data_IF_834546356032
#
_entry.id   IF_834546356032
#
_cell.length_a   1.000
_cell.length_b   1.000
_cell.length_c   1.000
_cell.angle_alpha   90.00
_cell.angle_beta   90.00
_cell.angle_gamma   90.00
#
_symmetry.space_group_name_H-M   'P 1'
#
loop_
_entity.id
_entity.type
_entity.pdbx_description
1 polymer ?
#
# COMPACT_ATOMS: atom_id res chain seq x y z
N UNK A 1 -6.50 33.13 10.76
CA UNK A 1 -5.80 32.45 9.45
C UNK A 1 -6.85 31.55 9.18
N UNK A 2 -7.05 31.27 7.74
CA UNK A 2 -7.49 30.07 7.06
C UNK A 2 -6.38 29.45 5.92
N UNK A 3 -5.75 28.36 6.18
CA UNK A 3 -4.51 27.78 5.43
C UNK A 3 -5.81 26.98 3.99
N UNK A 4 -5.47 27.00 3.02
CA UNK A 4 -6.22 26.24 2.23
C UNK A 4 -5.09 25.75 1.21
N UNK A 5 -5.03 24.41 0.73
CA UNK A 5 -3.78 23.15 0.21
C UNK A 5 -4.55 22.78 -0.83
N UNK A 6 -4.25 23.42 -2.37
CA UNK A 6 -5.29 22.81 -3.25
C UNK A 6 -4.49 21.95 -4.14
N UNK A 7 -4.88 21.20 -5.26
CA UNK A 7 -4.54 20.12 -5.99
C UNK A 7 -3.96 21.04 -7.87
N UNK A 8 -2.97 21.60 -7.86
CA UNK A 8 -2.62 22.14 -8.72
C UNK A 8 -1.41 21.17 -10.35
N UNK A 9 -1.22 19.92 -9.31
CA UNK A 9 -0.68 18.43 -10.30
C UNK A 9 -1.73 17.65 -11.09
N UNK A 10 -3.05 17.75 -10.84
CA UNK A 10 -3.70 16.85 -10.99
C UNK A 10 -5.20 17.16 -11.98
N UNK A 11 -4.69 18.17 -13.16
CA UNK A 11 -5.79 18.16 -14.18
C UNK A 11 -6.36 17.60 -14.46
N UNK A 12 -7.43 16.76 -13.89
CA UNK A 12 -8.12 15.83 -14.97
C UNK A 12 -8.99 14.48 -13.49
N UNK A 13 -9.06 14.91 -12.33
CA UNK A 13 -10.53 13.56 -11.41
C UNK A 13 -9.92 12.62 -11.04
N UNK A 14 -8.64 11.90 -10.61
CA UNK A 14 -8.74 11.09 -9.92
C UNK A 14 -8.42 11.51 -8.31
N UNK A 15 -8.75 12.70 -8.10
CA UNK A 15 -8.05 13.28 -6.63
C UNK A 15 -9.15 13.31 -5.83
N UNK A 16 -8.78 12.94 -4.60
CA UNK A 16 -9.79 12.48 -3.52
C UNK A 16 -10.37 14.08 -3.01
N UNK A 17 -11.86 13.79 -3.44
CA UNK A 17 -12.62 15.29 -2.66
C UNK A 17 -12.21 16.71 -3.37
N UNK A 18 -11.68 16.64 -4.86
CA UNK A 18 -10.64 17.52 -5.34
C UNK A 18 -12.06 18.65 -6.09
N UNK A 19 -12.86 18.48 -6.43
CA UNK A 19 -13.69 19.57 -7.30
C UNK A 19 -14.41 19.94 -5.73
N UNK A 20 -15.14 18.83 -4.40
CA UNK A 20 -15.43 19.57 -3.21
C UNK A 20 -14.82 20.52 -2.82
N UNK A 21 -13.59 20.44 -2.91
CA UNK A 21 -12.47 21.18 -1.94
C UNK A 21 -12.60 22.56 -2.71
N UNK A 22 -12.39 22.38 -3.93
CA UNK A 22 -12.21 23.35 -5.13
C UNK A 22 -13.67 24.41 -5.05
N UNK A 23 -14.73 23.86 -4.73
CA UNK A 23 -15.90 24.88 -4.77
C UNK A 23 -15.82 25.59 -3.21
N UNK A 24 -15.77 24.55 -2.45
CA UNK A 24 -15.74 25.71 -1.10
C UNK A 24 -14.67 26.84 -0.76
N UNK A 25 -13.56 26.24 -1.91
CA UNK A 25 -12.39 27.13 -1.38
C UNK A 25 -12.31 28.34 -2.14
N UNK A 26 -13.10 28.47 -3.17
CA UNK A 26 -13.15 29.37 -4.04
C UNK A 26 -14.59 30.47 -3.82
N UNK A 27 -15.60 29.93 -3.15
CA UNK A 27 -16.25 30.74 -2.49
C UNK A 27 -15.56 31.22 -1.49
N UNK A 28 -14.80 30.84 0.08
CA UNK A 28 -14.68 31.23 1.04
C UNK A 28 -13.27 32.33 0.61
N UNK A 29 -12.62 32.23 -0.84
CA UNK A 29 -11.45 33.03 -1.00
C UNK A 29 -12.39 34.72 -1.42
N UNK A 30 -13.27 34.17 -1.81
CA UNK A 30 -14.19 35.46 -2.16
C UNK A 30 -14.98 35.93 -1.06
N UNK A 31 -15.98 35.42 -0.01
CA UNK A 31 -16.12 36.08 1.09
C UNK A 31 -15.69 34.91 2.00
N UNK A 32 -14.57 35.36 3.08
CA UNK A 32 -14.52 34.54 4.42
C UNK A 32 -15.29 34.31 5.26
N UNK A 33 -15.71 35.45 5.34
CA UNK A 33 -17.39 35.27 5.92
C UNK A 33 -18.63 33.96 5.95
N UNK A 34 -18.34 33.43 4.66
CA UNK A 34 -19.30 31.85 4.51
C UNK A 34 -19.33 31.01 5.57
N UNK A 35 -20.11 30.26 6.00
CA UNK A 35 -19.84 28.88 6.87
C UNK A 35 -19.50 27.58 5.48
N UNK A 36 -18.30 27.31 5.69
CA UNK A 36 -17.73 26.24 5.13
C UNK A 36 -18.78 24.93 5.32
N UNK A 37 -19.31 24.73 6.26
CA UNK A 37 -19.98 23.37 6.66
C UNK A 37 -21.21 23.73 5.93
N UNK A 38 -22.00 24.68 5.84
CA UNK A 38 -23.47 25.17 4.91
C UNK A 38 -22.74 25.05 3.49
N UNK A 39 -21.70 25.38 2.67
CA UNK A 39 -20.71 25.18 1.53
C UNK A 39 -21.10 23.72 1.47
N UNK A 40 -20.14 23.03 1.85
CA UNK A 40 -19.75 21.95 1.60
C UNK A 40 -21.23 20.96 1.72
N UNK A 41 -22.28 21.48 2.58
CA UNK A 41 -23.66 20.71 2.32
C UNK A 41 -24.46 21.28 0.95
N UNK A 42 -24.11 22.18 0.79
CA UNK A 42 -24.67 22.53 -0.46
C UNK A 42 -24.15 21.84 -1.93
N UNK A 43 -22.95 22.02 -1.66
CA UNK A 43 -22.68 21.10 -2.57
C UNK A 43 -22.69 19.72 -2.67
N UNK A 44 -22.30 18.53 -1.71
CA UNK A 44 -22.71 17.41 -1.31
C UNK A 44 -24.18 17.14 -1.73
N UNK A 45 -25.25 18.29 -1.96
CA UNK A 45 -26.72 17.89 -2.17
C UNK A 45 -26.51 18.00 -3.87
N UNK A 46 -26.38 19.56 -4.12
CA UNK A 46 -26.32 18.94 -5.80
C UNK A 46 -25.08 18.27 -6.20
N UNK A 47 -23.98 17.81 -5.77
CA UNK A 47 -23.15 17.38 -6.33
C UNK A 47 -23.36 15.75 -6.49
N UNK A 48 -23.95 15.15 -5.44
CA UNK A 48 -23.87 13.81 -5.06
C UNK A 48 -25.26 13.48 -4.85
N UNK A 49 -26.36 14.16 -4.96
CA UNK A 49 -28.25 13.96 -4.98
C UNK A 49 -28.21 12.64 -4.97
N UNK A 50 -28.85 11.93 -4.61
CA UNK A 50 -29.04 10.80 -4.33
C UNK A 50 -27.91 10.34 -3.30
N UNK A 51 -27.02 10.20 -3.66
CA UNK A 51 -25.76 9.57 -2.41
C UNK A 51 -25.22 10.53 -1.71
N UNK A 52 -25.77 11.69 -1.58
CA UNK A 52 -25.87 12.83 -0.53
C UNK A 52 -25.55 12.36 0.89
N UNK A 53 -26.22 11.78 1.55
CA UNK A 53 -26.74 11.41 2.85
C UNK A 53 -25.41 10.35 3.15
N UNK A 54 -25.03 9.10 2.21
CA UNK A 54 -24.24 8.45 2.62
C UNK A 54 -22.81 9.15 2.42
N UNK A 55 -22.53 9.94 1.31
CA UNK A 55 -21.64 11.14 1.31
C UNK A 55 -21.35 11.44 2.81
N UNK A 56 -22.36 12.18 3.16
CA UNK A 56 -22.32 12.82 4.56
C UNK A 56 -21.42 12.01 5.45
N UNK A 57 -21.87 10.43 5.62
CA UNK A 57 -21.66 9.51 6.75
C UNK A 57 -19.61 9.31 6.31
N UNK A 58 -19.28 9.01 4.76
CA UNK A 58 -18.52 9.02 4.72
C UNK A 58 -17.28 9.69 5.24
N UNK A 59 -17.93 11.46 4.68
CA UNK A 59 -17.01 12.25 5.31
C UNK A 59 -16.63 12.63 6.73
N UNK A 60 -17.97 12.39 7.44
CA UNK A 60 -17.82 12.02 8.90
C UNK A 60 -16.89 11.29 9.76
N UNK A 61 -16.83 9.77 8.77
CA UNK A 61 -16.25 8.89 8.93
C UNK A 61 -14.44 9.47 8.92
N UNK A 62 -14.41 10.07 8.15
CA UNK A 62 -12.96 10.75 7.57
C UNK A 62 -12.56 11.60 8.43
N UNK A 63 -13.49 12.68 9.29
CA UNK A 63 -13.08 13.21 10.30
C UNK A 63 -12.92 12.76 11.35
N UNK A 64 -13.66 12.08 12.03
CA UNK A 64 -13.73 11.11 13.00
C UNK A 64 -11.99 10.58 13.02
N UNK A 65 -11.98 10.00 11.83
CA UNK A 65 -10.58 9.23 12.13
C UNK A 65 -9.34 9.92 12.06
N UNK A 66 -9.48 11.15 11.17
CA UNK A 66 -8.42 12.14 11.20
C UNK A 66 -8.14 12.67 12.57
N UNK A 67 -8.85 12.89 13.33
CA UNK A 67 -8.74 13.22 14.62
C UNK A 67 -8.30 12.68 15.33
N UNK A 68 -8.73 11.13 15.76
CA UNK A 68 -7.71 9.83 16.49
C UNK A 68 -6.45 10.19 16.26
N UNK A 69 -6.00 10.61 15.15
CA UNK A 69 -4.60 10.72 15.10
C UNK A 69 -3.57 12.13 15.50
N UNK A 70 -2.87 11.39 16.66
CA UNK A 70 -2.09 12.25 17.40
C UNK A 70 -1.34 13.06 16.88
N UNK A 71 -0.67 12.17 16.37
CA UNK A 71 1.09 12.87 15.37
C UNK A 71 0.39 13.27 14.03
N UNK A 72 1.54 14.33 13.43
CA UNK A 72 0.97 14.97 12.59
C UNK A 72 0.87 14.06 11.20
N UNK A 73 1.12 14.08 9.91
CA UNK A 73 0.65 13.46 8.74
C UNK A 73 1.79 14.45 7.70
N UNK A 74 2.68 14.26 6.78
CA UNK A 74 3.31 14.78 6.11
C UNK A 74 2.63 14.79 4.33
N UNK A 75 3.23 15.69 3.61
CA UNK A 75 2.59 15.79 2.23
C UNK A 75 2.85 14.70 1.51
N UNK A 76 3.68 13.45 1.79
CA UNK A 76 3.55 12.41 0.98
C UNK A 76 3.26 10.96 1.30
N UNK A 77 2.73 10.60 2.20
CA UNK A 77 2.23 9.55 2.67
C UNK A 77 0.88 9.01 2.24
N UNK A 78 1.40 8.07 1.63
CA UNK A 78 0.67 6.63 0.41
C UNK A 78 0.00 5.54 1.28
N UNK A 79 0.20 5.77 2.46
CA UNK A 79 -0.58 4.90 3.55
C UNK A 79 -1.59 5.22 3.90
N UNK A 80 -2.04 6.39 4.48
CA UNK A 80 -3.14 6.81 5.62
C UNK A 80 -3.38 6.63 6.52
N UNK A 81 -1.84 6.93 7.54
CA UNK A 81 -2.04 6.29 8.96
C UNK A 81 -2.86 6.62 10.08
N UNK A 82 -4.55 7.74 9.32
CA UNK A 82 -5.20 7.86 10.19
C UNK A 82 -6.08 7.48 9.84
N UNK A 83 -6.21 6.50 8.82
CA UNK A 83 -7.38 5.52 8.94
C UNK A 83 -7.00 4.16 9.45
N UNK A 84 -7.45 3.63 10.54
CA UNK A 84 -7.78 2.18 11.19
C UNK A 84 -8.43 1.24 9.87
N UNK A 85 -7.56 -0.41 9.66
CA UNK A 85 -8.20 -0.89 9.24
C UNK A 85 -9.84 -1.32 9.33
N UNK A 86 -10.19 -0.99 10.50
CA UNK A 86 -11.48 -0.77 10.57
C UNK A 86 -12.73 0.16 10.23
N UNK A 87 -12.25 1.81 10.23
CA UNK A 87 -12.92 2.83 9.76
C UNK A 87 -12.50 2.56 8.09
N UNK A 88 -11.92 1.88 7.77
CA UNK A 88 -11.54 1.55 5.77
C UNK A 88 -12.65 0.39 6.03
N UNK A 89 -12.84 -0.45 6.46
CA UNK A 89 -14.49 -1.26 6.64
C UNK A 89 -15.31 -0.62 6.76
N UNK A 90 -15.83 0.07 6.96
CA UNK A 90 -16.92 1.18 7.67
C UNK A 90 -17.16 2.17 6.46
N UNK A 91 -15.98 2.90 6.08
CA UNK A 91 -15.93 3.36 4.74
C UNK A 91 -16.48 2.78 3.79
N UNK A 92 -15.48 1.94 2.80
CA UNK A 92 -16.27 0.54 2.08
C UNK A 92 -17.63 0.34 1.88
N UNK A 93 -17.89 -0.07 3.15
CA UNK A 93 -19.73 -0.16 3.22
C UNK A 93 -20.67 1.37 2.79
N UNK A 94 -20.21 2.34 3.28
CA UNK A 94 -20.93 3.55 3.16
C UNK A 94 -20.40 3.41 1.63
N UNK A 95 -19.36 3.60 0.88
CA UNK A 95 -19.47 3.81 -0.32
C UNK A 95 -20.01 2.78 -1.25
N UNK A 96 -20.47 1.53 -0.59
CA UNK A 96 -20.99 0.78 -1.76
C UNK A 96 -22.67 1.02 -1.50
N UNK A 97 -22.76 1.56 -0.35
CA UNK A 97 -24.07 1.96 -0.15
C UNK A 97 -24.28 3.65 -1.44
N UNK A 98 -23.41 4.21 -1.39
CA UNK A 98 -23.85 5.43 -2.12
C UNK A 98 -23.71 4.96 -3.34
N UNK A 99 -22.80 3.83 -3.68
CA UNK A 99 -23.09 3.42 -5.15
C UNK A 99 -24.74 2.86 -5.75
N UNK A 100 -24.96 1.99 -4.49
CA UNK A 100 -26.17 1.72 -5.11
C UNK A 100 -27.33 3.04 -5.45
N UNK A 101 -27.22 3.49 -4.36
CA UNK A 101 -28.07 4.98 -4.27
C UNK A 101 -28.13 5.92 -5.81
N UNK A 102 -26.65 5.67 -6.09
CA UNK A 102 -26.32 6.45 -7.29
C UNK A 102 -26.64 5.34 -8.79
N UNK A 103 -27.15 4.69 -8.06
CA UNK A 103 -27.29 3.32 -9.95
C UNK A 103 -27.92 3.37 -10.89
N UNK A 104 -29.24 4.59 -10.75
CA UNK A 104 -29.76 5.18 -11.78
C UNK A 104 -29.44 6.13 -12.87
N UNK A 105 -28.61 6.95 -11.93
CA UNK A 105 -28.22 7.95 -12.44
C UNK A 105 -26.64 7.89 -13.05
N UNK A 106 -26.08 7.64 -13.80
CA UNK A 106 -24.61 7.30 -14.30
C UNK A 106 -23.71 8.54 -14.43
N UNK A 107 -24.24 10.17 -14.17
CA UNK A 107 -23.68 11.15 -13.95
C UNK A 107 -23.05 11.17 -12.32
N UNK A 108 -24.14 10.76 -11.44
CA UNK A 108 -23.87 10.62 -9.85
C UNK A 108 -22.89 9.12 -9.69
N UNK A 109 -23.22 7.97 -10.58
CA UNK A 109 -22.69 7.03 -10.26
C UNK A 109 -21.12 7.29 -10.45
N UNK A 110 -20.36 7.82 -11.55
CA UNK A 110 -19.27 8.16 -11.50
C UNK A 110 -18.68 8.80 -10.95
N UNK A 111 -19.14 9.85 -10.47
CA UNK A 111 -18.73 10.71 -9.07
C UNK A 111 -18.78 10.03 -8.07
N UNK A 112 -19.50 9.28 -7.41
CA UNK A 112 -19.37 8.09 -6.16
C UNK A 112 -18.08 7.11 -6.77
N UNK A 113 -18.00 6.77 -7.63
CA UNK A 113 -17.09 5.73 -8.06
C UNK A 113 -15.70 6.13 -7.62
N UNK A 114 -15.41 7.47 -8.67
CA UNK A 114 -14.18 8.34 -8.30
C UNK A 114 -14.04 8.68 -7.05
N UNK A 115 -15.04 8.77 -6.04
CA UNK A 115 -15.15 9.16 -4.71
C UNK A 115 -14.71 7.84 -4.24
N UNK A 116 -14.75 6.38 -4.55
CA UNK A 116 -14.85 5.14 -3.43
C UNK A 116 -12.76 4.63 -3.83
N UNK A 117 -12.36 5.64 -4.77
CA UNK A 117 -11.56 4.56 -5.32
C UNK A 117 -10.51 4.87 -4.44
N UNK A 118 -9.96 5.88 -3.43
CA UNK A 118 -8.87 5.91 -2.70
C UNK A 118 -9.07 4.72 -1.41
N UNK A 119 -10.26 4.23 -1.06
CA UNK A 119 -10.72 3.81 0.10
C UNK A 119 -10.65 1.84 -0.54
N UNK A 120 -10.77 1.83 -2.00
CA UNK A 120 -10.84 0.65 -2.57
C UNK A 120 -9.24 0.29 -3.03
N UNK A 121 -8.27 1.53 -3.04
CA UNK A 121 -6.82 1.23 -3.08
C UNK A 121 -5.97 0.90 -2.08
N UNK A 122 -6.62 1.40 -0.55
CA UNK A 122 -6.28 0.93 0.41
C UNK A 122 -6.38 -0.22 1.24
N UNK A 123 -7.88 -0.51 0.79
CA UNK A 123 -8.59 -2.09 0.93
C UNK A 123 -7.72 -3.40 -0.24
N UNK A 124 -7.33 -2.99 -1.11
CA UNK A 124 -6.49 -3.95 -2.27
C UNK A 124 -5.29 -4.22 -1.36
N UNK A 125 -4.47 -2.88 -0.91
CA UNK A 125 -2.96 -3.30 -0.13
C UNK A 125 -3.03 -3.56 0.74
N UNK A 126 -4.54 -3.65 1.69
CA UNK A 126 -4.34 -3.81 2.85
C UNK A 126 -5.18 -5.62 3.10
N UNK A 127 -5.90 -5.96 1.89
CA UNK A 127 -6.54 -7.04 2.23
C UNK A 127 -5.87 -8.44 2.35
N UNK A 128 -4.97 -8.86 3.07
CA UNK A 128 -4.30 -10.04 2.72
C UNK A 128 -4.28 -10.00 4.52
N UNK A 129 -4.01 -8.96 5.59
CA UNK A 129 -4.25 -8.70 6.84
C UNK A 129 -5.61 -8.64 6.95
N UNK A 130 -6.77 -8.33 6.33
CA UNK A 130 -7.77 -7.38 6.77
C UNK A 130 -8.70 -8.98 6.59
N UNK A 131 -8.13 -10.23 5.63
CA UNK A 131 -9.55 -10.96 6.00
C UNK A 131 -9.47 -11.99 6.91
N UNK A 132 -10.98 -12.48 7.37
CA UNK A 132 -11.48 -13.09 8.40
C UNK A 132 -12.07 -11.99 9.22
N UNK A 133 -12.04 -10.83 9.09
CA UNK A 133 -12.53 -9.53 9.93
C UNK A 133 -13.38 -9.52 9.60
N UNK A 134 -14.81 -8.89 10.35
CA UNK A 134 -15.77 -8.80 10.21
C UNK A 134 -15.97 -7.36 9.21
N UNK A 135 -16.81 -7.52 8.30
CA UNK A 135 -17.30 -6.48 7.03
C UNK A 135 -15.85 -6.52 6.08
N UNK A 136 -14.94 -7.48 6.09
CA UNK A 136 -14.13 -7.58 4.85
C UNK A 136 -14.65 -8.06 3.78
N UNK A 137 -14.55 -7.79 2.69
CA UNK A 137 -15.18 -8.36 1.21
C UNK A 137 -14.49 -9.36 1.07
N UNK A 138 -15.52 -10.48 -0.16
CA UNK A 138 -15.19 -11.95 -0.15
C UNK A 138 -13.83 -11.31 -1.03
N UNK A 139 -12.78 -12.57 -1.03
CA UNK A 139 -11.54 -12.71 -2.28
C UNK A 139 -12.70 -12.48 -3.64
N UNK A 140 -13.80 -12.57 -4.47
CA UNK A 140 -14.32 -12.75 -5.54
C UNK A 140 -14.39 -11.06 -5.53
N UNK A 141 -15.13 -10.30 -4.47
CA UNK A 141 -15.19 -9.03 -4.56
C UNK A 141 -14.16 -8.48 -4.50
N UNK A 142 -13.08 -8.66 -3.65
CA UNK A 142 -11.43 -8.23 -4.27
C UNK A 142 -10.90 -8.23 -5.33
N UNK A 143 -11.01 -9.34 -6.41
CA UNK A 143 -11.11 -9.71 -7.53
C UNK A 143 -11.27 -8.58 -8.39
N UNK A 144 -12.63 -8.73 -8.43
CA UNK A 144 -13.53 -7.35 -9.19
C UNK A 144 -13.23 -6.09 -8.72
N UNK A 145 -12.76 -5.63 -7.79
CA UNK A 145 -12.15 -4.18 -7.09
C UNK A 145 -10.73 -4.05 -7.77
N UNK A 146 -10.32 -5.05 -7.85
CA UNK A 146 -8.82 -4.78 -8.95
C UNK A 146 -9.33 -4.73 -10.39
N UNK A 147 -10.07 -5.42 -11.35
CA UNK A 147 -10.53 -5.16 -12.07
C UNK A 147 -11.15 -3.79 -12.35
N UNK A 148 -12.25 -3.39 -11.41
CA UNK A 148 -12.24 -2.21 -11.46
C UNK A 148 -11.16 -0.93 -11.21
N UNK A 149 -10.41 -0.89 -10.42
CA UNK A 149 -9.65 -0.46 -10.34
C UNK A 149 -8.24 -0.18 -11.77
N UNK A 150 -8.03 -1.35 -12.45
CA UNK A 150 -7.04 -1.53 -13.83
C UNK A 150 -8.24 -0.57 -14.88
N UNK A 151 -9.81 -0.46 -14.74
CA UNK A 151 -10.23 -0.19 -15.91
C UNK A 151 -10.38 1.60 -15.41
N UNK A 152 -10.44 1.76 -13.99
CA UNK A 152 -10.37 3.28 -13.95
C UNK A 152 -9.08 3.81 -13.97
N UNK A 153 -8.25 3.55 -14.14
CA UNK A 153 -6.48 3.69 -14.00
C UNK A 153 -6.64 3.67 -15.91
N UNK A 154 -7.22 3.22 -16.55
CA UNK A 154 -7.31 3.23 -18.13
C UNK A 154 -8.17 4.76 -18.32
N UNK A 155 -9.48 4.78 -18.25
CA UNK A 155 -10.22 5.69 -18.57
C UNK A 155 -10.35 6.61 -18.04
N UNK A 156 -9.19 6.98 -16.76
CA UNK A 156 -9.36 8.63 -15.96
C UNK A 156 -7.60 8.42 -16.79
N UNK A 157 -6.87 7.75 -17.28
CA UNK A 157 -5.43 8.13 -17.84
C UNK A 157 -4.24 8.28 -17.35
N UNK A 158 -4.56 7.24 -15.58
CA UNK A 158 -3.50 7.12 -15.02
C UNK A 158 -2.32 6.74 -15.23
N UNK A 159 -0.96 7.31 -15.77
CA UNK A 159 -0.20 6.55 -16.32
C UNK A 159 1.15 6.80 -15.16
N UNK A 160 1.16 7.80 -13.83
CA UNK A 160 2.24 7.92 -13.14
C UNK A 160 1.53 8.07 -11.87
N UNK A 161 2.26 7.32 -11.17
CA UNK A 161 2.65 7.30 -9.42
C UNK A 161 3.50 8.63 -9.22
N UNK A 162 2.50 9.35 -7.63
CA UNK A 162 3.32 10.45 -7.02
C UNK A 162 3.73 11.24 -7.73
N UNK A 163 4.79 12.58 -7.39
CA UNK A 163 5.62 13.42 -8.24
C UNK A 163 6.69 12.66 -8.50
N UNK A 164 6.64 10.90 -8.93
CA UNK A 164 8.18 10.40 -10.09
C UNK A 164 7.81 11.05 -11.12
N UNK A 165 8.25 11.65 -11.87
CA UNK A 165 8.70 11.99 -13.47
C UNK A 165 9.62 11.06 -14.02
N UNK A 166 9.10 10.01 -14.42
CA UNK A 166 10.36 9.16 -14.95
C UNK A 166 9.33 7.68 -15.50
N UNK A 167 10.34 7.18 -16.94
CA UNK A 167 9.71 5.99 -17.35
C UNK A 167 10.03 5.00 -16.21
N UNK A 168 10.02 5.10 -15.03
CA UNK A 168 10.34 3.56 -13.72
C UNK A 168 9.21 4.28 -12.74
N UNK A 169 8.24 4.92 -13.01
CA UNK A 169 7.41 5.25 -11.91
C UNK A 169 6.87 3.96 -11.07
N UNK A 170 6.70 3.66 -10.08
CA UNK A 170 6.05 2.83 -9.18
C UNK A 170 4.59 2.41 -9.68
N UNK A 171 3.63 2.83 -10.34
CA UNK A 171 2.61 2.49 -11.37
C UNK A 171 3.16 1.21 -12.21
N UNK A 172 4.14 0.55 -12.37
CA UNK A 172 4.26 -0.76 -13.05
C UNK A 172 3.82 -1.51 -11.74
N UNK A 173 4.77 -1.46 -10.76
CA UNK A 173 4.39 -2.52 -10.04
C UNK A 173 3.03 -2.73 -9.16
N UNK A 174 1.75 -1.41 -9.14
CA UNK A 174 0.78 -1.45 -8.96
C UNK A 174 -0.03 -1.62 -10.19
N UNK A 175 -0.01 -1.74 -11.43
CA UNK A 175 -0.44 -2.62 -12.12
C UNK A 175 -0.34 -4.15 -12.82
N UNK A 176 0.60 -4.19 -12.47
CA UNK A 176 1.03 -5.77 -12.04
C UNK A 176 0.31 -6.53 -10.84
N UNK A 177 0.58 -5.95 -9.60
CA UNK A 177 -0.27 -6.50 -8.32
C UNK A 177 -1.58 -6.28 -8.59
N UNK A 178 -2.55 -4.74 -9.50
CA UNK A 178 -3.87 -5.45 -9.17
C UNK A 178 -4.27 -6.39 -10.73
N UNK A 179 -3.19 -6.35 -11.64
CA UNK A 179 -3.73 -7.53 -12.94
C UNK A 179 -3.56 -8.79 -11.93
N UNK A 180 -2.90 -9.00 -11.29
CA UNK A 180 -2.68 -10.65 -10.35
C UNK A 180 -3.76 -10.65 -9.92
N UNK A 181 -4.05 -9.90 -9.34
CA UNK A 181 -5.50 -9.83 -7.67
C UNK A 181 -6.86 -10.00 -8.79
N UNK A 182 -6.68 -9.01 -10.13
CA UNK A 182 -8.23 -9.41 -10.84
C UNK A 182 -8.23 -10.35 -11.76
N UNK A 183 -6.98 -11.55 -11.57
CA UNK A 183 -7.31 -12.63 -12.69
C UNK A 183 -6.94 -13.86 -11.27
N UNK A 184 -6.94 -13.60 -10.04
CA UNK A 184 -7.25 -14.58 -9.21
C UNK A 184 -5.81 -15.52 -8.86
N UNK A 185 -4.87 -14.47 -9.32
CA UNK A 185 -3.07 -14.98 -8.86
C UNK A 185 -2.78 -14.78 -7.91
N UNK A 186 -3.09 -13.90 -7.44
CA UNK A 186 -3.02 -13.41 -5.85
C UNK A 186 -4.31 -13.29 -5.41
N UNK A 187 -4.28 -12.73 -3.64
CA UNK A 187 -5.30 -13.14 -2.94
C UNK A 187 -5.32 -14.66 -1.99
N UNK A 188 -4.58 -15.57 -2.82
CA UNK A 188 -4.98 -16.50 -1.88
C UNK A 188 -4.01 -17.04 -0.74
N UNK A 189 -4.51 -16.40 0.78
CA UNK A 189 -3.93 -16.36 1.58
C UNK A 189 -3.68 -17.68 2.59
N UNK A 190 -2.10 -17.91 2.52
CA UNK A 190 -1.28 -19.97 3.06
C UNK A 190 -0.40 -18.84 3.98
N UNK A 191 -0.71 -18.96 5.18
CA UNK A 191 -0.41 -18.56 6.10
C UNK A 191 1.19 -19.87 6.54
N UNK A 192 2.67 -19.34 6.21
CA UNK A 192 3.35 -19.81 6.34
C UNK A 192 4.23 -20.75 7.91
N UNK A 193 4.55 -21.81 7.75
CA UNK A 193 5.23 -22.57 9.08
C UNK A 193 5.74 -21.65 10.28
N UNK A 194 6.34 -20.54 9.97
CA UNK A 194 7.15 -19.55 10.18
C UNK A 194 5.86 -18.62 10.79
N UNK A 195 5.15 -17.98 10.24
CA UNK A 195 4.23 -16.88 10.36
C UNK A 195 3.19 -17.99 11.85
N UNK A 196 3.00 -19.17 11.63
CA UNK A 196 2.01 -19.64 12.49
C UNK A 196 3.50 -20.23 13.48
N UNK A 197 3.99 -20.26 13.47
CA UNK A 197 5.08 -20.43 14.69
C UNK A 197 4.94 -19.17 15.75
N UNK A 198 5.26 -17.67 15.12
CA UNK A 198 4.74 -16.36 15.62
C UNK A 198 3.61 -16.24 16.60
N UNK A 199 2.55 -16.73 16.10
CA UNK A 199 1.37 -16.88 16.15
C UNK A 199 0.99 -17.29 17.24
N UNK A 200 1.75 -18.75 17.27
CA UNK A 200 1.43 -19.76 18.60
C UNK A 200 2.54 -19.23 19.72
N UNK A 201 3.50 -18.40 19.30
CA UNK A 201 4.69 -17.81 20.79
C UNK A 201 3.67 -16.31 21.02
N UNK A 202 2.60 -15.89 20.50
CA UNK A 202 1.91 -14.64 20.71
C UNK A 202 2.58 -13.63 20.52
N UNK A 203 3.85 -13.99 19.49
CA UNK A 203 4.63 -12.45 18.83
C UNK A 203 4.11 -11.76 18.40
N UNK A 204 3.95 -10.62 18.06
CA UNK A 204 3.61 -9.35 17.61
C UNK A 204 4.51 -8.95 16.44
N UNK A 205 3.65 -9.29 14.93
CA UNK A 205 4.82 -8.99 13.76
C UNK A 205 3.71 -8.38 13.18
N UNK A 206 4.27 -8.12 11.64
CA UNK A 206 4.11 -7.53 10.90
C UNK A 206 4.43 -7.90 9.48
N UNK A 207 3.48 -8.01 8.38
CA UNK A 207 4.01 -8.70 7.31
C UNK A 207 3.94 -7.51 5.48
N UNK A 208 4.73 -7.38 5.53
CA UNK A 208 4.72 -6.25 4.31
C UNK A 208 5.06 -7.73 2.53
N UNK A 209 3.46 -7.72 1.91
CA UNK A 209 3.54 -8.30 1.06
C UNK A 209 4.27 -7.84 -0.32
N UNK A 210 4.13 -8.35 -1.52
CA UNK A 210 4.97 -7.54 -2.85
C UNK A 210 3.92 -6.40 -3.24
N UNK A 211 3.15 -5.94 -3.17
CA UNK A 211 2.62 -4.64 -2.71
C UNK A 211 2.54 -3.75 -1.97
N UNK A 212 3.06 -3.99 -1.14
CA UNK A 212 3.92 -2.82 0.36
C UNK A 212 5.24 -2.28 -0.92
N UNK A 213 5.85 -2.68 -1.34
CA UNK A 213 7.28 -2.66 -2.02
C UNK A 213 6.78 -1.18 -3.23
N UNK A 214 7.88 -0.75 -3.63
CA UNK A 214 7.96 0.19 -4.55
C UNK A 214 9.38 -0.33 -5.66
N UNK A 215 8.93 -0.53 -6.62
CA UNK A 215 9.91 -0.81 -7.42
C UNK A 215 10.42 -0.19 -8.75
N UNK A 216 11.58 0.83 -8.09
CA UNK A 216 12.31 1.99 -8.88
C UNK A 216 13.38 0.75 -9.97
N UNK A 217 13.72 1.72 -11.05
CA UNK A 217 14.64 1.00 -12.08
C UNK A 217 13.56 0.38 -12.80
N UNK A 218 12.56 0.11 -12.67
CA UNK A 218 11.40 -0.95 -14.11
C UNK A 218 11.68 -2.21 -13.80
N UNK A 219 11.03 -2.85 -14.19
CA UNK A 219 11.32 -4.44 -14.55
C UNK A 219 12.45 -4.71 -14.99
N UNK A 220 13.75 -4.25 -15.26
CA UNK A 220 14.84 -4.82 -15.36
C UNK A 220 15.77 -4.80 -13.95
N UNK A 221 15.02 -4.23 -12.92
CA UNK A 221 15.53 -4.49 -11.60
C UNK A 221 14.76 -5.30 -10.94
N UNK A 222 13.44 -5.66 -10.88
CA UNK A 222 12.33 -6.42 -10.55
C UNK A 222 11.05 -6.01 -11.20
N UNK A 223 10.35 -7.11 -10.85
CA UNK A 223 8.69 -7.28 -11.38
C UNK A 223 7.83 -8.14 -10.24
N UNK A 224 6.80 -7.42 -10.05
CA UNK A 224 5.59 -8.76 -9.26
C UNK A 224 4.97 -9.53 -10.62
N UNK A 225 5.06 -10.97 -9.54
CA UNK A 225 4.59 -12.01 -10.61
C UNK A 225 4.05 -12.74 -9.52
N UNK A 226 2.91 -13.79 -10.78
CA UNK A 226 2.22 -14.80 -9.93
C UNK A 226 3.57 -15.65 -9.91
N UNK A 227 3.23 -16.34 -8.54
CA UNK A 227 4.04 -17.44 -7.46
C UNK A 227 3.49 -18.38 -6.81
N UNK A 228 2.63 -19.16 -7.45
CA UNK A 228 2.29 -20.27 -6.65
C UNK A 228 3.03 -21.05 -5.43
N UNK A 229 3.89 -20.66 -5.37
CA UNK A 229 4.64 -20.90 -3.92
C UNK A 229 4.25 -20.23 -2.67
N UNK A 230 4.45 -18.50 -3.08
CA UNK A 230 4.23 -17.76 -2.05
C UNK A 230 3.00 -17.42 -1.72
N UNK A 231 2.92 -16.94 -0.13
CA UNK A 231 2.15 -16.81 0.78
C UNK A 231 0.86 -16.31 -0.08
N UNK A 232 1.13 -15.31 -0.77
CA UNK A 232 -0.47 -14.75 -0.88
C UNK A 232 -0.80 -15.52 -3.02
N UNK A 233 0.01 -16.14 -3.55
CA UNK A 233 0.16 -16.19 -4.74
C UNK A 233 0.74 -15.34 -5.59
N UNK A 234 1.47 -14.58 -5.08
CA UNK A 234 2.61 -13.24 -6.06
C UNK A 234 3.43 -13.25 -5.28
N UNK A 235 4.69 -12.61 -5.93
CA UNK A 235 6.02 -12.28 -5.43
C UNK A 235 6.55 -11.21 -6.38
N UNK A 236 7.92 -10.72 -5.46
CA UNK A 236 8.88 -9.98 -6.54
C UNK A 236 10.04 -10.69 -6.82
N UNK A 237 9.94 -11.42 -8.26
CA UNK A 237 10.93 -11.71 -8.95
C UNK A 237 12.08 -10.54 -9.13
N UNK A 238 12.94 -10.39 -8.36
CA UNK A 238 14.90 -9.87 -8.27
C UNK A 238 15.90 -9.77 -9.94
N UNK A 239 15.96 -9.25 -10.53
CA UNK A 239 17.03 -9.41 -11.39
C UNK A 239 17.97 -9.90 -11.41
N UNK A 240 19.18 -10.56 -11.61
CA UNK A 240 20.73 -10.19 -10.94
C UNK A 240 21.39 -9.88 -11.96
N UNK A 241 20.86 -8.52 -12.75
CA UNK A 241 21.38 -8.12 -14.47
C UNK A 241 21.99 -6.54 -13.59
N UNK A 242 21.80 -5.93 -12.89
CA UNK A 242 22.89 -4.73 -12.43
C UNK A 242 21.93 -4.41 -10.97
N UNK A 243 22.87 -3.80 -10.06
CA UNK A 243 23.13 -3.68 -8.80
C UNK A 243 22.35 -2.13 -8.77
N UNK A 244 21.49 -2.62 -7.98
CA UNK A 244 20.34 -0.99 -7.70
C UNK A 244 19.40 -1.37 -6.17
N UNK A 245 19.08 -0.02 -5.91
CA UNK A 245 18.49 -0.13 -4.13
C UNK A 245 17.24 0.12 -4.85
N UNK A 246 16.93 -1.32 -4.92
CA UNK A 246 15.35 -1.78 -5.52
C UNK A 246 15.03 -3.17 -5.34
N UNK A 247 14.14 -3.88 -4.81
CA UNK A 247 12.69 -2.81 -4.66
C UNK A 247 13.27 -2.19 -2.87
N UNK A 248 11.87 -1.14 -2.67
CA UNK A 248 11.69 -0.13 -1.66
C UNK A 248 10.84 -0.62 -0.60
N UNK A 249 11.33 -0.45 0.43
CA UNK A 249 10.28 -0.85 1.57
C UNK A 249 10.22 0.75 2.22
N UNK A 250 9.27 1.54 2.16
CA UNK A 250 9.38 2.75 3.09
C UNK A 250 8.64 2.65 4.46
N UNK A 251 9.32 3.41 5.34
CA UNK A 251 8.43 3.32 6.71
C UNK A 251 7.81 4.10 7.08
N UNK A 252 6.55 3.06 6.78
CA UNK A 252 5.14 3.59 6.86
C UNK A 252 4.20 2.94 8.31
N UNK A 253 3.70 3.16 8.59
CA UNK A 253 2.32 2.46 9.43
C UNK A 253 1.95 1.01 8.75
N UNK A 254 1.90 -0.06 9.86
CA UNK A 254 2.14 -0.36 11.06
C UNK A 254 3.54 -0.21 11.66
N UNK A 255 4.44 0.38 11.08
CA UNK A 255 5.94 0.36 11.88
C UNK A 255 5.51 1.83 12.52
N UNK A 256 6.14 1.47 13.28
CA UNK A 256 6.26 2.81 14.72
C UNK A 256 7.84 3.44 14.56
N UNK A 257 8.14 4.75 14.55
CA UNK A 257 9.16 5.86 14.47
C UNK A 257 9.89 5.14 16.36
N UNK A 258 10.92 4.80 16.21
CA UNK A 258 12.22 4.48 17.12
C UNK A 258 11.68 3.15 17.45
N UNK A 259 10.51 2.52 17.35
CA UNK A 259 10.77 1.20 17.54
C UNK A 259 11.62 0.10 16.69
N UNK A 260 11.43 -0.73 17.52
CA UNK A 260 13.14 -1.64 17.19
C UNK A 260 12.37 -2.74 17.06
N UNK A 261 12.30 -4.04 15.63
CA UNK A 261 11.91 -5.21 14.88
C UNK A 261 12.91 -5.84 14.29
N UNK A 262 12.55 -7.23 14.80
CA UNK A 262 13.51 -8.42 13.99
C UNK A 262 13.27 -8.34 12.95
N UNK A 263 13.81 -8.47 11.92
CA UNK A 263 13.89 -8.39 9.89
C UNK A 263 13.74 -9.51 9.55
N UNK A 264 12.82 -10.40 8.90
CA UNK A 264 13.55 -11.87 8.67
C UNK A 264 12.52 -11.54 6.55
N UNK A 265 13.20 -11.57 5.46
CA UNK A 265 12.68 -12.14 4.36
C UNK A 265 12.35 -13.76 4.01
N UNK A 266 11.37 -13.46 3.51
CA UNK A 266 10.86 -14.80 2.77
C UNK A 266 11.50 -15.07 1.38
N UNK A 267 13.07 -15.81 1.35
CA UNK A 267 13.45 -16.00 -0.11
C UNK A 267 13.36 -17.25 -0.54
N UNK A 268 12.87 -16.97 -2.10
CA UNK A 268 13.60 -18.67 -2.82
C UNK A 268 14.15 -18.45 -4.28
N UNK A 269 14.98 -19.35 -4.35
CA UNK A 269 15.29 -19.36 -5.96
C UNK A 269 14.08 -19.79 -7.10
N UNK A 270 14.45 -19.72 -8.73
CA UNK A 270 14.24 -19.88 -9.23
C UNK A 270 15.15 -21.88 -9.26
N UNK A 271 16.01 -21.74 -9.44
CA UNK A 271 17.21 -22.83 -9.42
C UNK A 271 17.85 -23.01 -8.55
N UNK A 272 19.14 -24.09 -8.29
CA UNK A 272 19.92 -24.43 -7.59
C UNK A 272 21.37 -23.28 -7.69
N UNK A 273 21.70 -22.76 -7.15
CA UNK A 273 22.51 -21.75 -7.32
C UNK A 273 23.70 -21.25 -5.94
N UNK A 274 25.23 -20.55 -6.18
CA UNK A 274 25.66 -20.66 -5.51
C UNK A 274 26.01 -19.15 -5.44
N UNK A 275 27.08 -18.37 -4.14
CA UNK A 275 27.16 -17.00 -4.03
C UNK A 275 26.29 -15.84 -3.76
N UNK A 276 27.02 -14.69 -3.79
CA UNK A 276 26.32 -14.14 -3.49
C UNK A 276 24.81 -13.77 -4.01
N UNK A 277 23.76 -13.07 -3.11
CA UNK A 277 22.63 -13.57 -3.90
C UNK A 277 22.16 -11.40 -4.00
N UNK A 278 21.44 -11.32 -2.52
CA UNK A 278 21.23 -10.07 -2.78
C UNK A 278 21.74 -9.72 -1.15
N UNK A 279 21.43 -8.11 -1.08
CA UNK A 279 21.63 -7.81 0.20
C UNK A 279 19.91 -6.74 0.11
N UNK A 280 19.88 -7.03 2.12
CA UNK A 280 18.69 -6.55 2.88
C UNK A 280 19.74 -5.04 3.21
N UNK A 281 19.16 -3.39 3.06
CA UNK A 281 19.71 -2.67 3.90
C UNK A 281 18.38 -1.68 4.04
N UNK A 282 19.12 -0.92 5.62
CA UNK A 282 18.31 -0.17 5.68
C UNK A 282 18.90 1.69 5.53
N UNK A 283 18.50 2.42 4.80
CA UNK A 283 19.04 3.95 4.75
C UNK A 283 18.04 4.83 5.49
N UNK A 284 18.46 5.86 6.31
CA UNK A 284 17.82 6.91 7.17
C UNK A 284 17.62 7.89 6.50
N UNK A 285 17.79 8.45 5.25
CA UNK A 285 18.00 9.82 4.89
C UNK A 285 19.28 10.53 4.63
N UNK A 286 20.50 9.57 5.08
CA UNK A 286 21.63 9.80 5.10
C UNK A 286 22.63 8.83 5.02
N UNK A 287 22.35 7.91 5.74
CA UNK A 287 23.48 6.85 5.91
C UNK A 287 23.08 5.36 5.55
N UNK A 288 23.53 4.16 5.33
CA UNK A 288 23.08 3.17 5.14
C UNK A 288 23.57 2.83 6.76
N UNK A 289 22.31 2.06 7.90
CA UNK A 289 23.09 1.39 9.17
C UNK A 289 22.49 0.18 9.33
N UNK A 290 22.01 -0.50 8.16
CA UNK A 290 21.61 -2.15 8.51
C UNK A 290 21.97 -2.67 7.21
N UNK A 291 22.95 -3.68 7.10
CA UNK A 291 23.40 -4.24 5.73
C UNK A 291 23.54 -5.28 6.16
N UNK A 292 22.55 -6.42 5.29
CA UNK A 292 23.12 -8.01 5.41
C UNK A 292 23.14 -8.62 4.19
N UNK A 293 23.99 -9.30 4.09
CA UNK A 293 23.54 -9.96 2.63
C UNK A 293 23.67 -11.63 2.86
N UNK A 294 22.91 -12.14 1.90
CA UNK A 294 22.16 -13.29 1.66
C UNK A 294 23.74 -14.11 0.40
N UNK A 295 23.42 -15.87 0.83
CA UNK A 295 24.04 -16.29 -0.34
C UNK A 295 22.88 -17.16 -0.46
N UNK A 296 23.17 -17.93 -2.24
CA UNK A 296 21.95 -18.25 -2.68
C UNK A 296 22.45 -19.90 -2.16
N UNK A 297 23.07 -20.46 -1.40
CA UNK A 297 23.47 -21.61 -0.96
C UNK A 297 22.62 -22.03 0.57
N UNK A 298 21.98 -20.65 0.94
CA UNK A 298 21.13 -20.83 2.06
C UNK A 298 19.41 -21.07 1.27
N UNK A 299 19.20 -21.25 0.30
CA UNK A 299 18.15 -21.17 -0.63
C UNK A 299 17.45 -22.02 -0.86
N UNK A 300 16.42 -22.33 -0.95
CA UNK A 300 15.63 -23.35 -1.78
C UNK A 300 14.81 -22.96 -3.35
N UNK A 301 14.46 -23.91 -3.80
CA UNK A 301 14.07 -23.71 -5.33
C UNK A 301 12.19 -23.56 -5.49
N UNK A 302 12.00 -24.83 -4.59
CA UNK A 302 10.17 -24.78 -4.50
C UNK A 302 9.49 -24.79 -3.05
N UNK A 303 10.34 -23.94 -2.34
CA UNK A 303 9.97 -22.91 -1.03
C UNK A 303 10.87 -21.97 -0.81
N UNK A 304 9.80 -21.08 -0.07
CA UNK A 304 10.71 -19.84 0.53
C UNK A 304 11.38 -19.99 2.27
N UNK A 305 12.50 -19.74 2.17
CA UNK A 305 13.66 -19.37 3.27
C UNK A 305 13.37 -18.48 3.84
N UNK A 306 13.01 -18.59 5.07
CA UNK A 306 12.98 -17.19 6.22
C UNK A 306 14.35 -16.87 6.33
N UNK A 307 15.41 -16.02 5.83
CA UNK A 307 16.47 -15.42 6.98
C UNK A 307 16.45 -14.39 7.38
N UNK A 308 16.74 -14.27 8.82
CA UNK A 308 17.05 -13.56 9.27
C UNK A 308 18.32 -12.09 8.59
N UNK A 309 17.37 -10.60 8.81
CA UNK A 309 17.76 -9.42 8.21
C UNK A 309 18.26 -8.49 8.87
N UNK A 310 18.39 -8.55 10.06
CA UNK A 310 19.05 -8.13 11.23
C UNK A 310 17.48 -7.19 12.27
N UNK A 311 18.45 -6.07 12.70
CA UNK A 311 17.44 -5.64 13.57
C UNK A 311 17.42 -4.05 13.24
N UNK A 312 16.26 -3.64 12.75
CA UNK A 312 15.80 -1.94 12.62
C UNK A 312 14.80 -1.66 13.87
N UNK A 313 15.58 -0.74 13.77
CA UNK A 313 15.22 0.58 14.44
C UNK A 313 14.31 1.67 13.75
N UNK A 314 13.29 1.93 13.42
CA UNK A 314 12.49 2.29 12.60
C UNK A 314 13.24 3.88 12.20
N UNK A 315 13.93 4.52 11.17
CA UNK A 315 14.25 5.93 11.50
C UNK A 315 12.69 6.76 11.32
N UNK A 316 13.13 7.78 11.65
CA UNK A 316 12.47 9.06 11.06
C UNK A 316 12.22 9.51 9.77
N UNK A 317 13.15 8.81 8.82
CA UNK A 317 12.35 9.07 7.01
C UNK A 317 13.58 8.05 6.80
N UNK A 318 12.98 7.63 5.65
CA UNK A 318 13.86 6.64 4.94
C UNK A 318 13.35 5.50 4.30
N UNK A 319 13.92 3.93 3.76
CA UNK A 319 13.47 3.14 3.25
C UNK A 319 14.69 2.11 3.67
N UNK A 320 13.86 0.88 3.56
CA UNK A 320 14.98 -0.35 3.57
C UNK A 320 14.29 -0.83 2.01
N UNK A 321 15.60 -1.48 1.43
CA UNK A 321 15.77 -2.10 0.33
C UNK A 321 16.12 -3.49 0.10
N UNK A 322 16.02 -4.33 -0.80
CA UNK A 322 16.55 -5.41 -1.44
C UNK A 322 17.23 -5.50 -2.89
N UNK A 323 18.70 -5.34 -2.30
CA UNK A 323 19.40 -5.07 -4.32
C UNK A 323 19.62 -5.94 -4.52
N UNK A 324 19.16 -7.28 -5.30
CA UNK A 324 20.39 -8.44 -5.88
C UNK A 324 21.73 -7.72 -6.68
N UNK A 325 22.51 -9.00 -6.04
CA UNK A 325 24.07 -8.89 -6.77
C UNK A 325 23.81 -9.33 -8.13
N UNK A 326 24.57 -8.84 -8.63
CA UNK A 326 25.13 -9.21 -10.30
C UNK A 326 25.46 -10.80 -9.92
N UNK A 327 24.73 -11.38 -10.35
CA UNK A 327 24.92 -13.22 -10.36
C UNK A 327 24.75 -13.75 -11.86
N UNK A 328 25.14 -13.95 -12.77
CA UNK A 328 24.86 -14.71 -14.31
C UNK A 328 23.96 -16.16 -14.15
N UNK A 329 24.11 -16.71 -12.79
CA UNK A 329 24.28 -18.42 -12.65
C UNK A 329 22.57 -17.81 -12.26
N UNK A 330 22.38 -16.73 -11.50
CA UNK A 330 20.77 -16.62 -10.89
C UNK A 330 19.80 -15.80 -12.14
N UNK A 331 18.95 -16.37 -12.68
CA UNK A 331 18.31 -15.57 -13.25
C UNK A 331 17.18 -15.12 -12.88
N UNK A 332 16.92 -15.63 -11.34
CA UNK A 332 15.48 -14.42 -10.97
C UNK A 332 15.88 -15.20 -9.38
N UNK A 333 15.93 -14.12 -8.42
CA UNK A 333 15.08 -14.51 -6.91
C UNK A 333 13.62 -14.06 -6.38
N UNK A 334 12.78 -15.02 -5.91
CA UNK A 334 11.50 -14.28 -5.60
C UNK A 334 11.97 -14.09 -3.85
N UNK A 335 10.98 -12.99 -4.03
CA UNK A 335 10.96 -12.24 -2.38
C UNK A 335 9.51 -12.38 -2.73
N UNK A 336 9.08 -13.10 -1.21
CA UNK A 336 7.32 -13.46 -0.86
C UNK A 336 7.01 -12.30 -0.25
N UNK A 337 7.23 -11.94 0.95
CA UNK A 337 7.14 -11.26 1.60
C UNK A 337 8.21 -10.87 2.95
N UNK A 338 8.26 -9.46 3.83
CA UNK A 338 9.25 -8.89 4.61
C UNK A 338 8.09 -9.28 5.75
N UNK A 339 9.15 -9.56 7.02
CA UNK A 339 8.05 -9.91 8.53
C UNK A 339 9.37 -8.78 8.96
N UNK A 340 8.54 -8.08 10.00
CA UNK A 340 8.96 -7.47 11.22
C UNK A 340 8.05 -7.91 12.33
N UNK A 341 9.11 -7.99 13.26
CA UNK A 341 8.85 -9.14 14.62
C UNK A 341 9.04 -8.01 15.60
N UNK A 342 8.12 -7.58 16.25
CA UNK A 342 8.13 -6.39 17.45
C UNK A 342 9.25 -7.06 18.56
N UNK A 343 10.26 -6.19 18.88
CA UNK A 343 11.14 -6.58 19.75
C UNK A 343 10.47 -6.05 21.06
N UNK A 344 10.27 -6.91 21.90
CA UNK A 344 9.75 -7.07 23.60
C UNK A 344 11.05 -6.21 24.67
N UNK A 345 10.75 -4.94 24.84
CA UNK A 345 12.41 -4.45 25.51
C UNK A 345 12.53 -4.47 27.03
N UNK A 346 11.57 -5.31 27.35
CA UNK A 346 11.42 -6.18 28.49
C UNK A 346 12.64 -7.22 28.48
N UNK A 347 13.04 -8.08 27.67
CA UNK A 347 13.55 -9.08 27.39
C UNK A 347 15.11 -8.50 27.54
N UNK A 348 15.45 -7.36 26.92
CA UNK A 348 16.96 -7.06 26.91
C UNK A 348 17.57 -6.27 28.16
N UNK A 349 16.56 -6.26 29.15
CA UNK A 349 17.36 -5.82 30.52
C UNK A 349 17.76 -7.43 31.64
N UNK A 350 17.92 -8.48 31.05
CA UNK A 350 18.55 -9.87 31.83
C UNK A 350 19.85 -10.28 31.13
#
# INVERSE_FOLDING_TARGET
MVMLQGDCFNPGQPGDLQVLKSYVWSKLLWNPELDAAALENEFVDGYYGCAAPMVREYLALRRKSAAGLKEGYDCFTSDAPWLSDRDLLDGIAILEQAKAAAASDPVIAERVDTLAKPFEFLLLGRASRMQGQPGCPSVARLQQYAGEWLNFMERKKITHWAEEWGPESAISGIRAALKLKSEGRSLTLRTPEFLRRLQAEGKKYYCFEEDAFVIHGGAKMAEIVADPAASNGAAIALHHVEFGWSPKLYYMPPMQRGKRYDCYIALRLDKPATGDLCQFSAWNGKDVFLSTHFDAAKLQTGRYTYLPAGRLTVPEAGYSFIAATVNPEIRQTYVDHMVLVEVDEASEKK
#
